data_IF_064735847643
#
_entry.id   IF_064735847643
#
_cell.length_a   1.000
_cell.length_b   1.000
_cell.length_c   1.000
_cell.angle_alpha   90.00
_cell.angle_beta   90.00
_cell.angle_gamma   90.00
#
_symmetry.space_group_name_H-M   'P 1'
#
loop_
_entity.id
_entity.type
_entity.pdbx_description
1 polymer ?
#
# COMPACT_ATOMS: atom_id res chain seq x y z
N UNK A 1 2.50 34.17 -6.81
CA UNK A 1 2.02 33.10 -5.37
C UNK A 1 2.81 32.22 -5.78
N UNK A 2 4.22 31.62 -4.80
CA UNK A 2 4.90 30.47 -5.22
C UNK A 2 4.42 29.73 -4.22
N UNK A 3 4.60 28.74 -4.39
CA UNK A 3 4.42 27.08 -4.46
C UNK A 3 4.52 26.85 -3.06
N UNK A 4 3.71 27.31 -2.02
CA UNK A 4 3.91 26.79 -0.61
C UNK A 4 3.53 25.55 -0.08
N UNK A 5 4.26 24.73 0.51
CA UNK A 5 4.10 23.79 1.17
C UNK A 5 3.15 23.78 2.41
N UNK A 6 1.79 23.76 2.47
CA UNK A 6 1.07 23.71 4.13
C UNK A 6 1.36 22.50 4.73
N UNK A 7 1.64 22.72 6.17
CA UNK A 7 1.78 22.13 6.81
C UNK A 7 0.52 21.94 8.24
N UNK A 8 -0.40 20.77 8.26
CA UNK A 8 -1.41 21.41 9.23
C UNK A 8 -1.27 19.78 10.26
N UNK A 9 -0.79 20.81 11.77
CA UNK A 9 -0.80 19.67 13.08
C UNK A 9 -2.47 19.63 13.75
N UNK A 10 -2.73 18.83 14.03
CA UNK A 10 -4.48 18.95 14.42
C UNK A 10 -5.02 19.94 14.04
N UNK A 11 -5.11 19.72 12.57
CA UNK A 11 -6.30 21.06 11.62
C UNK A 11 -5.76 22.93 11.93
N UNK A 12 -4.57 23.07 12.61
CA UNK A 12 -4.00 24.26 12.55
C UNK A 12 -2.93 24.42 11.38
N UNK A 13 -2.87 25.29 10.81
CA UNK A 13 -1.86 25.46 9.66
C UNK A 13 -0.74 26.20 10.59
N UNK A 14 0.37 25.25 10.43
CA UNK A 14 1.87 25.77 11.17
C UNK A 14 2.98 26.34 10.00
N UNK A 15 2.70 26.09 9.12
CA UNK A 15 4.03 26.41 7.79
C UNK A 15 4.60 27.50 7.89
N UNK A 16 4.10 28.90 8.32
CA UNK A 16 4.68 30.10 8.64
C UNK A 16 5.60 29.82 9.75
N UNK A 17 5.32 29.01 10.77
CA UNK A 17 5.79 29.09 11.87
C UNK A 17 7.08 28.14 12.23
N UNK A 18 7.35 27.46 11.16
CA UNK A 18 8.35 26.06 11.22
C UNK A 18 9.26 26.76 9.97
N UNK A 19 10.54 26.06 9.49
CA UNK A 19 11.67 26.16 8.53
C UNK A 19 11.76 24.35 8.41
N UNK A 20 11.06 24.05 7.30
CA UNK A 20 11.56 22.61 6.63
C UNK A 20 12.54 22.21 5.57
N UNK A 21 13.05 21.33 6.66
CA UNK A 21 14.70 20.91 5.90
C UNK A 21 14.25 20.02 4.90
N UNK A 22 12.98 18.90 5.29
CA UNK A 22 12.72 18.40 4.48
C UNK A 22 11.18 17.50 4.50
N UNK A 23 10.31 17.01 3.17
CA UNK A 23 9.35 16.51 3.86
C UNK A 23 8.52 15.82 2.45
N UNK A 24 8.48 14.25 3.37
CA UNK A 24 8.22 13.47 2.43
C UNK A 24 6.48 12.41 2.71
N UNK A 25 5.95 12.45 1.17
CA UNK A 25 4.74 11.33 1.57
C UNK A 25 5.23 10.11 0.66
N UNK A 26 4.51 8.97 1.67
CA UNK A 26 4.81 7.60 0.27
C UNK A 26 3.46 7.35 0.92
N UNK A 27 3.11 7.24 -0.35
CA UNK A 27 1.93 6.22 -0.83
C UNK A 27 1.87 5.12 -1.46
N UNK A 28 1.08 4.20 -1.08
CA UNK A 28 1.72 2.82 -0.82
C UNK A 28 0.17 2.41 -1.84
N UNK A 29 -0.11 1.57 -3.02
CA UNK A 29 -1.00 0.87 -3.62
C UNK A 29 -1.85 0.38 -2.86
N UNK A 30 -1.81 -0.29 -1.69
CA UNK A 30 -2.23 -0.86 -0.82
C UNK A 30 -1.33 -1.86 0.44
N UNK A 31 -1.89 -2.73 1.07
CA UNK A 31 -1.30 -3.88 1.71
C UNK A 31 -0.21 -3.78 3.30
N UNK A 32 -0.01 -1.69 3.49
CA UNK A 32 0.89 -1.16 4.25
C UNK A 32 0.38 0.09 4.07
N UNK A 33 0.84 0.59 5.21
CA UNK A 33 0.51 1.89 5.46
C UNK A 33 0.58 3.25 4.73
N UNK A 34 0.30 4.07 4.32
CA UNK A 34 0.73 5.49 3.42
C UNK A 34 2.03 6.08 4.75
N UNK A 35 2.90 6.59 4.72
CA UNK A 35 3.59 7.23 5.84
C UNK A 35 3.78 8.85 5.15
N UNK A 36 4.14 9.66 6.21
CA UNK A 36 5.05 10.71 6.03
C UNK A 36 6.29 11.24 7.16
N UNK A 37 6.78 11.69 6.35
CA UNK A 37 7.94 12.37 7.25
C UNK A 37 8.38 13.76 6.84
N UNK A 38 8.48 14.03 8.19
CA UNK A 38 8.98 15.92 7.69
C UNK A 38 10.05 16.25 8.75
N UNK A 39 10.87 17.21 8.29
CA UNK A 39 12.28 17.41 9.13
C UNK A 39 11.96 18.85 9.08
N UNK A 40 12.21 19.39 10.06
CA UNK A 40 12.21 20.76 10.75
C UNK A 40 13.26 21.46 11.22
N UNK A 41 13.91 22.33 10.87
CA UNK A 41 15.05 22.78 11.29
C UNK A 41 14.83 23.44 13.35
N UNK A 42 15.41 23.25 13.57
CA UNK A 42 14.98 23.31 15.04
C UNK A 42 16.46 24.25 16.26
N UNK A 43 16.82 24.90 15.41
CA UNK A 43 18.23 25.40 15.67
C UNK A 43 18.22 26.44 17.37
N UNK A 44 17.52 27.02 17.03
CA UNK A 44 16.88 27.95 18.07
C UNK A 44 16.10 27.15 19.39
N UNK A 45 15.67 25.27 18.88
CA UNK A 45 15.40 24.83 20.04
C UNK A 45 13.47 25.04 20.35
N UNK A 46 12.89 25.75 19.72
CA UNK A 46 11.53 25.83 19.86
C UNK A 46 11.04 24.83 20.20
N UNK A 47 11.35 23.52 19.78
CA UNK A 47 10.70 22.59 20.20
C UNK A 47 10.17 22.23 21.78
N UNK A 48 10.52 23.01 23.09
CA UNK A 48 10.34 22.78 24.22
C UNK A 48 8.80 23.78 24.08
N UNK A 49 8.48 24.85 23.33
CA UNK A 49 7.42 25.30 23.53
C UNK A 49 6.12 24.40 22.59
N UNK A 50 6.89 23.47 21.52
CA UNK A 50 5.70 23.12 20.96
C UNK A 50 5.12 21.50 22.05
N UNK A 51 3.64 21.66 21.66
CA UNK A 51 2.99 20.46 22.72
C UNK A 51 2.53 19.21 21.83
N UNK A 52 3.34 19.16 20.95
CA UNK A 52 3.28 17.81 19.51
C UNK A 52 3.53 16.91 20.27
N UNK A 53 2.13 15.74 20.43
CA UNK A 53 2.37 14.27 20.96
C UNK A 53 2.46 13.48 19.61
N UNK A 54 2.17 11.63 20.80
CA UNK A 54 1.91 11.04 19.88
C UNK A 54 0.49 10.85 19.46
N UNK A 55 -0.03 10.08 18.44
CA UNK A 55 -1.05 10.22 18.15
C UNK A 55 -2.26 11.26 17.57
N UNK A 56 -1.49 12.74 17.97
CA UNK A 56 -1.63 13.76 16.85
C UNK A 56 -2.07 13.63 15.42
N UNK A 57 -2.85 14.95 14.68
CA UNK A 57 -2.86 14.45 13.40
C UNK A 57 -2.25 15.23 12.73
N UNK A 58 -1.26 14.75 11.61
CA UNK A 58 -0.55 15.72 10.63
C UNK A 58 -1.08 15.50 8.93
N UNK A 59 -0.84 16.36 8.68
CA UNK A 59 -1.62 16.53 7.01
C UNK A 59 -0.18 17.72 6.80
N UNK A 60 0.12 17.36 4.73
CA UNK A 60 0.80 17.90 4.01
C UNK A 60 0.18 18.14 2.84
N UNK A 61 0.03 19.74 2.52
CA UNK A 61 -1.04 20.04 0.91
C UNK A 61 -0.32 20.42 0.17
N UNK A 62 -0.25 20.55 -1.06
CA UNK A 62 0.41 21.21 -2.08
C UNK A 62 -0.19 21.20 -3.29
N UNK A 63 -0.56 22.81 -4.10
CA UNK A 63 -1.48 22.45 -5.28
C UNK A 63 -2.17 21.52 -5.47
N UNK A 64 -3.29 20.93 -4.73
CA UNK A 64 -4.23 20.50 -4.99
C UNK A 64 -3.88 18.75 -4.03
N UNK A 65 -2.68 18.72 -3.92
CA UNK A 65 -2.01 17.55 -3.65
C UNK A 65 -2.59 17.71 -1.87
N UNK A 66 -3.02 16.15 -1.12
CA UNK A 66 -3.06 16.35 0.49
C UNK A 66 -2.69 14.72 0.34
N UNK A 67 -1.61 15.02 1.62
CA UNK A 67 -1.37 13.80 2.04
C UNK A 67 -2.85 12.34 2.36
N UNK A 68 -3.70 13.44 3.03
CA UNK A 68 -4.47 13.41 3.58
C UNK A 68 -4.02 13.27 5.35
N UNK A 69 -5.06 13.05 6.18
CA UNK A 69 -4.62 13.05 7.34
C UNK A 69 -3.66 11.91 8.20
N UNK A 70 -2.96 12.29 8.66
CA UNK A 70 -1.99 10.69 9.06
C UNK A 70 -1.90 11.42 10.71
N UNK A 71 -1.40 10.43 11.19
CA UNK A 71 -1.36 10.16 13.00
C UNK A 71 0.40 9.75 12.97
N UNK A 72 0.73 11.19 13.97
CA UNK A 72 2.35 10.88 14.26
C UNK A 72 2.13 9.80 15.10
N UNK A 73 3.25 8.82 15.37
CA UNK A 73 3.89 7.76 15.82
C UNK A 73 5.23 7.90 16.25
N UNK A 74 5.78 9.33 15.71
CA UNK A 74 7.33 9.29 16.29
C UNK A 74 7.65 11.10 16.35
N UNK A 75 8.33 11.25 17.03
CA UNK A 75 8.95 12.68 16.77
C UNK A 75 10.26 12.57 17.86
N UNK A 76 10.97 13.06 16.79
CA UNK A 76 12.60 13.02 17.19
C UNK A 76 13.71 14.36 17.23
N UNK A 77 13.80 14.40 18.26
CA UNK A 77 14.82 16.05 18.24
C UNK A 77 15.68 15.69 18.27
N UNK A 78 17.29 16.00 17.59
CA UNK A 78 17.99 15.83 17.45
C UNK A 78 18.77 16.75 16.34
N UNK A 79 20.14 17.30 17.07
CA UNK A 79 21.01 18.33 16.38
C UNK A 79 20.13 19.68 15.78
N UNK A 80 19.73 20.00 16.25
CA UNK A 80 18.60 21.55 15.71
C UNK A 80 17.54 20.96 14.60
N UNK A 81 17.41 19.49 14.96
CA UNK A 81 16.12 18.96 14.07
C UNK A 81 15.35 18.90 14.87
N UNK A 82 14.02 18.55 14.28
CA UNK A 82 12.50 17.84 14.84
C UNK A 82 12.15 17.13 13.48
N UNK A 83 12.24 15.67 13.47
CA UNK A 83 11.83 14.83 13.05
C UNK A 83 10.46 14.16 13.39
N UNK A 84 9.46 14.40 12.51
CA UNK A 84 7.97 13.79 13.05
C UNK A 84 7.57 12.89 11.81
N UNK A 85 7.40 11.51 12.44
CA UNK A 85 6.96 10.89 11.61
C UNK A 85 5.48 10.05 11.79
N UNK A 86 4.29 10.16 10.84
CA UNK A 86 2.81 9.28 10.87
C UNK A 86 2.90 8.77 9.91
N UNK A 87 1.36 7.58 10.34
CA UNK A 87 1.06 6.73 9.33
C UNK A 87 0.00 6.97 9.02
N UNK A 88 -0.95 6.48 7.76
CA UNK A 88 -2.59 7.04 7.61
C UNK A 88 -3.20 5.81 8.72
N UNK A 89 -3.02 5.08 9.67
CA UNK A 89 -3.10 4.64 10.99
C UNK A 89 -2.91 4.79 12.20
N UNK A 90 -4.01 4.88 13.28
CA UNK A 90 -3.33 5.27 14.49
C UNK A 90 -2.78 4.19 15.37
N UNK A 91 -1.50 4.32 15.82
CA UNK A 91 -0.83 2.81 16.94
C UNK A 91 -1.76 1.94 17.63
N UNK A 92 -2.92 2.87 18.10
CA UNK A 92 -4.06 1.70 19.14
C UNK A 92 -4.38 0.56 18.13
N UNK A 93 -4.34 1.26 17.01
CA UNK A 93 -5.82 -0.14 15.73
C UNK A 93 -3.93 -0.89 15.27
N UNK A 94 -3.28 -0.69 15.77
CA UNK A 94 -2.18 -2.18 15.25
C UNK A 94 -2.03 -3.14 16.54
N UNK A 95 -2.90 -2.90 17.63
CA UNK A 95 -2.52 -4.31 18.53
C UNK A 95 -2.88 -5.43 17.73
N UNK A 96 -2.52 -6.43 18.28
CA UNK A 96 -2.55 -7.89 17.68
C UNK A 96 -3.77 -8.64 18.74
N UNK A 97 -5.07 -9.45 17.93
CA UNK A 97 -6.33 -10.22 18.60
C UNK A 97 -6.43 -11.03 18.10
N UNK A 98 -7.10 -12.22 18.75
CA UNK A 98 -7.57 -13.29 18.24
C UNK A 98 -8.98 -13.28 18.33
N UNK A 99 -9.57 -13.98 17.15
CA UNK A 99 -10.86 -13.74 17.12
C UNK A 99 -11.19 -14.75 15.96
N UNK A 100 -12.81 -15.57 16.28
CA UNK A 100 -13.13 -16.11 15.28
C UNK A 100 -14.36 -16.04 14.81
N UNK A 101 -14.61 -16.10 13.55
CA UNK A 101 -15.81 -15.27 12.58
C UNK A 101 -16.66 -16.64 11.79
N UNK A 102 -17.69 -17.02 12.02
CA UNK A 102 -18.43 -17.78 11.40
C UNK A 102 -19.51 -17.28 10.67
N UNK A 103 -19.72 -18.03 9.16
CA UNK A 103 -20.89 -17.64 8.90
C UNK A 103 -21.12 -16.07 8.09
N UNK A 104 -19.92 -15.85 7.82
CA UNK A 104 -19.35 -14.16 7.58
C UNK A 104 -18.95 -14.42 5.75
N UNK A 105 -19.77 -13.07 5.14
CA UNK A 105 -19.08 -12.86 4.15
C UNK A 105 -18.39 -12.22 4.01
N UNK A 106 -17.21 -11.65 2.88
CA UNK A 106 -16.26 -10.73 2.63
C UNK A 106 -16.66 -8.99 3.23
N UNK A 107 -17.77 -8.99 2.63
CA UNK A 107 -18.07 -7.19 2.98
C UNK A 107 -18.25 -6.97 4.44
N UNK A 108 -19.11 -8.31 4.97
CA UNK A 108 -19.27 -7.86 6.46
C UNK A 108 -17.84 -8.15 7.77
N UNK A 109 -17.11 -9.24 7.04
CA UNK A 109 -15.69 -8.81 7.14
C UNK A 109 -15.04 -7.87 7.51
N UNK A 110 -14.64 -6.91 6.02
CA UNK A 110 -14.49 -5.56 5.61
C UNK A 110 -14.96 -4.47 6.95
N UNK A 111 -16.38 -4.66 6.84
CA UNK A 111 -16.94 -3.84 7.68
C UNK A 111 -16.71 -3.79 9.19
N UNK A 112 -16.74 -4.96 9.65
CA UNK A 112 -16.43 -5.10 10.76
C UNK A 112 -14.50 -5.20 11.74
N UNK A 113 -14.24 -5.13 10.44
CA UNK A 113 -12.60 -4.34 10.50
C UNK A 113 -12.69 -2.80 10.32
N UNK A 114 -13.27 -1.95 9.25
CA UNK A 114 -13.09 -1.11 9.52
C UNK A 114 -14.43 -0.26 10.95
N UNK A 115 -15.36 -0.49 11.12
CA UNK A 115 -15.55 -0.50 12.38
C UNK A 115 -14.36 -0.44 13.63
N UNK A 116 -13.95 -1.36 13.91
CA UNK A 116 -12.72 -1.50 14.72
C UNK A 116 -11.73 -0.57 14.54
N UNK A 117 -11.59 -0.26 13.70
CA UNK A 117 -10.37 0.50 12.49
C UNK A 117 -10.52 1.77 12.97
N UNK A 118 -12.08 2.09 13.40
CA UNK A 118 -12.81 3.35 13.04
C UNK A 118 -12.50 4.27 12.06
N UNK A 119 -12.90 3.40 10.78
CA UNK A 119 -12.08 3.91 9.34
C UNK A 119 -13.89 4.06 8.86
N UNK A 120 -14.07 4.33 7.43
CA UNK A 120 -15.26 4.46 6.60
C UNK A 120 -14.94 3.77 5.56
N UNK A 121 -15.45 2.31 5.05
CA UNK A 121 -15.34 1.71 3.96
C UNK A 121 -15.77 1.86 2.93
N UNK A 122 -15.05 2.17 1.86
CA UNK A 122 -15.42 2.06 0.15
C UNK A 122 -14.70 1.11 -0.02
N UNK A 123 -15.44 0.40 -1.29
CA UNK A 123 -15.04 -0.62 -1.76
C UNK A 123 -15.30 -0.88 -3.48
N UNK A 124 -14.37 -1.40 -4.19
CA UNK A 124 -14.38 -0.96 -5.75
C UNK A 124 -14.50 -2.52 -6.33
N UNK A 125 -15.37 -3.07 -6.85
CA UNK A 125 -15.31 -4.04 -8.18
C UNK A 125 -15.29 -5.80 -6.90
N UNK A 126 -15.60 -5.53 -6.07
CA UNK A 126 -15.72 -6.64 -5.14
C UNK A 126 -16.65 -8.12 -5.50
N UNK A 127 -16.15 -9.25 -5.56
CA UNK A 127 -17.45 -10.10 -5.28
C UNK A 127 -17.92 -10.88 -4.04
N UNK A 128 -19.31 -10.58 -3.44
CA UNK A 128 -18.61 -11.28 -2.24
C UNK A 128 -19.18 -12.63 -1.82
N UNK A 129 -17.94 -13.32 -1.38
CA UNK A 129 -17.41 -14.35 -0.49
C UNK A 129 -18.26 -14.73 0.37
N UNK A 130 -18.26 -16.08 0.18
CA UNK A 130 -19.24 -16.23 2.11
C UNK A 130 -17.86 -17.32 2.25
N UNK A 131 -18.15 -17.12 4.07
CA UNK A 131 -17.05 -18.13 4.72
C UNK A 131 -18.01 -18.89 5.75
N UNK A 132 -17.35 -20.12 5.72
CA UNK A 132 -17.96 -21.18 7.12
C UNK A 132 -17.32 -20.53 8.39
N UNK A 133 -16.21 -20.20 8.39
CA UNK A 133 -15.04 -19.82 10.02
C UNK A 133 -14.03 -19.24 9.01
N UNK A 134 -13.34 -17.73 9.59
CA UNK A 134 -12.61 -17.15 9.51
C UNK A 134 -11.54 -17.25 10.79
N UNK A 135 -10.75 -17.46 10.73
CA UNK A 135 -9.48 -17.40 12.78
C UNK A 135 -8.71 -16.72 12.07
N UNK A 136 -8.75 -15.20 12.92
CA UNK A 136 -8.13 -14.42 13.18
C UNK A 136 -6.80 -14.51 14.41
N UNK A 137 -5.56 -15.39 13.92
CA UNK A 137 -5.15 -16.06 15.28
C UNK A 137 -3.34 -14.70 15.07
N UNK A 138 -3.33 -14.65 16.08
CA UNK A 138 -2.05 -13.12 16.45
C UNK A 138 -1.54 -12.14 15.51
N UNK A 139 -2.54 -11.69 15.01
CA UNK A 139 -2.59 -10.78 14.01
C UNK A 139 -3.37 -9.52 14.59
N UNK A 140 -3.00 -8.46 13.48
CA UNK A 140 -3.39 -6.85 13.82
C UNK A 140 -4.80 -6.79 12.57
N UNK A 141 -5.55 -6.43 13.00
CA UNK A 141 -7.04 -6.23 12.47
C UNK A 141 -6.57 -6.33 10.69
N UNK A 142 -6.24 -5.27 10.17
CA UNK A 142 -5.54 -4.84 9.04
C UNK A 142 -5.09 -5.85 8.30
N UNK A 143 -3.69 -6.32 9.06
CA UNK A 143 -2.59 -7.49 8.25
C UNK A 143 -3.98 -9.08 8.08
N UNK A 144 -4.25 -8.85 9.46
CA UNK A 144 -5.35 -10.12 8.77
C UNK A 144 -6.74 -9.57 7.63
N UNK A 145 -7.24 -8.72 7.27
CA UNK A 145 -8.27 -7.84 6.45
C UNK A 145 -6.89 -8.48 5.07
N UNK A 146 -5.92 -8.07 4.93
CA UNK A 146 -4.57 -7.68 4.04
C UNK A 146 -4.45 -9.60 3.70
N UNK A 147 -4.49 -10.16 4.42
CA UNK A 147 -4.21 -11.43 3.96
C UNK A 147 -5.20 -11.89 3.33
N UNK A 148 -6.30 -12.13 3.79
CA UNK A 148 -7.83 -12.01 3.17
C UNK A 148 -7.86 -11.49 2.00
N UNK A 149 -7.76 -10.19 1.82
CA UNK A 149 -7.54 -9.84 0.27
C UNK A 149 -6.88 -10.56 -0.74
N UNK A 150 -5.02 -10.45 0.00
CA UNK A 150 -4.49 -11.28 -1.61
C UNK A 150 -5.66 -12.77 -1.47
N UNK A 151 -6.07 -13.63 -0.81
CA UNK A 151 -6.47 -14.88 -0.92
C UNK A 151 -7.98 -14.25 -2.23
N UNK A 152 -8.52 -13.33 -2.09
CA UNK A 152 -9.67 -12.75 -2.99
C UNK A 152 -9.36 -12.21 -4.45
N UNK A 153 -7.92 -11.78 -4.36
CA UNK A 153 -7.50 -10.39 -5.66
C UNK A 153 -7.74 -9.45 -5.51
N UNK A 154 -7.89 -8.96 -3.84
CA UNK A 154 -8.27 -7.93 -3.89
C UNK A 154 -7.27 -6.82 -3.00
N UNK A 155 -6.67 -5.55 -3.26
CA UNK A 155 -5.83 -5.23 -2.03
C UNK A 155 -6.47 -4.55 -1.34
N UNK A 156 -5.97 -3.42 -0.02
CA UNK A 156 -6.56 -3.29 0.97
C UNK A 156 -5.65 -1.77 1.13
N UNK A 157 -6.05 -0.60 1.45
CA UNK A 157 -5.69 0.19 1.13
C UNK A 157 -6.03 1.48 2.60
N UNK A 158 -5.45 2.31 3.08
CA UNK A 158 -5.93 3.09 4.62
C UNK A 158 -5.53 4.75 4.07
N UNK A 159 -6.05 5.19 3.75
CA UNK A 159 -6.10 6.48 3.40
C UNK A 159 -7.13 7.45 3.90
N UNK A 160 -7.03 8.81 4.66
CA UNK A 160 -7.74 10.16 4.38
C UNK A 160 -9.13 9.52 5.43
N UNK A 161 -8.70 8.71 6.94
CA UNK A 161 -9.58 7.80 7.49
C UNK A 161 -10.08 7.04 6.80
N UNK A 162 -10.43 5.93 5.87
CA UNK A 162 -10.65 5.39 4.60
C UNK A 162 -9.98 3.76 4.89
N UNK A 163 -10.89 3.15 4.96
CA UNK A 163 -10.39 1.67 4.58
C UNK A 163 -10.92 1.58 3.08
N UNK A 164 -10.36 1.25 1.95
CA UNK A 164 -10.21 1.49 0.51
C UNK A 164 -9.96 -0.41 0.34
N UNK A 165 -10.72 -1.17 -0.04
CA UNK A 165 -10.62 -2.32 -1.11
C UNK A 165 -11.06 -2.13 -2.29
N UNK A 166 -10.40 -2.94 -3.43
CA UNK A 166 -10.36 -2.84 -4.76
C UNK A 166 -10.05 -4.10 -5.06
N UNK A 167 -10.68 -4.69 -6.52
CA UNK A 167 -9.91 -5.43 -7.05
C UNK A 167 -8.82 -5.28 -7.95
N UNK A 168 -7.46 -6.10 -7.82
CA UNK A 168 -6.28 -5.60 -8.03
C UNK A 168 -6.79 -5.67 -10.40
N UNK A 169 -7.10 -7.04 -10.35
CA UNK A 169 -6.71 -6.78 -11.61
C UNK A 169 -7.74 -5.59 -12.45
N UNK A 170 -9.37 -5.50 -11.66
CA UNK A 170 -9.47 -4.00 -12.30
C UNK A 170 -9.08 -3.23 -12.56
N UNK A 171 -8.16 -2.52 -11.13
CA UNK A 171 -7.34 -1.53 -11.06
C UNK A 171 -6.25 -0.98 -12.18
N UNK A 172 -5.13 -2.41 -12.47
CA UNK A 172 -4.35 -2.99 -14.09
C UNK A 172 -4.90 -2.96 -14.72
N UNK A 173 -6.45 -3.22 -15.27
CA UNK A 173 -6.74 -2.99 -16.46
C UNK A 173 -6.84 -1.46 -16.43
N UNK A 174 -7.06 -0.49 -16.01
CA UNK A 174 -7.30 0.76 -16.06
C UNK A 174 -5.99 1.40 -17.47
N UNK A 175 -6.55 2.15 -17.93
CA UNK A 175 -5.59 3.26 -18.40
C UNK A 175 -4.66 3.91 -18.08
N UNK A 176 -2.93 4.02 -18.76
CA UNK A 176 -1.83 4.60 -17.88
C UNK A 176 -2.30 6.09 -18.53
N UNK A 177 -2.00 6.73 -17.04
CA UNK A 177 -2.66 8.32 -16.47
C UNK A 177 -1.11 8.69 -17.29
N UNK A 178 -0.23 8.21 -17.66
CA UNK A 178 1.48 9.06 -17.77
C UNK A 178 1.74 7.93 -18.63
N UNK A 179 2.85 8.45 -19.97
CA UNK A 179 3.43 8.07 -20.33
C UNK A 179 5.41 8.58 -19.89
N UNK A 180 6.27 7.50 -19.82
CA UNK A 180 7.68 8.25 -19.35
C UNK A 180 8.52 7.57 -20.15
N UNK A 181 9.64 7.97 -20.68
CA UNK A 181 10.74 7.92 -21.43
C UNK A 181 12.36 7.73 -20.61
N UNK A 182 13.03 7.04 -21.07
CA UNK A 182 14.16 7.78 -20.08
C UNK A 182 14.68 9.04 -19.93
N UNK A 183 14.16 9.51 -21.39
CA UNK A 183 14.87 11.29 -20.91
C UNK A 183 14.03 12.07 -20.05
N UNK A 184 13.42 11.81 -19.12
CA UNK A 184 12.61 12.16 -17.96
C UNK A 184 13.18 11.71 -16.85
N UNK A 185 13.84 10.89 -16.50
CA UNK A 185 13.96 10.52 -15.23
C UNK A 185 15.68 10.29 -14.83
N UNK A 186 15.25 10.66 -14.08
CA UNK A 186 16.61 11.95 -12.93
C UNK A 186 17.24 11.06 -11.73
N UNK A 187 18.85 11.06 -12.17
CA UNK A 187 19.95 10.16 -11.39
C UNK A 187 20.13 8.90 -12.17
N UNK A 188 19.78 8.00 -11.21
CA UNK A 188 19.63 6.43 -11.16
C UNK A 188 18.62 5.75 -11.50
N UNK A 189 18.52 5.07 -12.39
CA UNK A 189 16.77 4.28 -12.23
C UNK A 189 17.35 2.75 -12.52
N UNK A 190 16.46 1.68 -11.97
CA UNK A 190 16.06 0.25 -12.05
C UNK A 190 15.28 -0.19 -13.13
N UNK A 191 15.57 -0.53 -14.32
CA UNK A 191 14.47 -1.70 -14.81
C UNK A 191 14.90 -3.29 -14.44
N UNK A 192 14.26 -4.02 -13.67
CA UNK A 192 14.80 -5.59 -13.41
C UNK A 192 13.41 -6.81 -13.77
N UNK A 193 14.34 -7.45 -14.04
CA UNK A 193 13.79 -9.17 -14.42
C UNK A 193 13.94 -10.22 -13.91
N UNK A 194 13.54 -10.58 -13.06
CA UNK A 194 13.69 -11.81 -11.88
C UNK A 194 12.81 -12.49 -11.84
N UNK A 195 13.28 -13.79 -11.90
CA UNK A 195 12.34 -15.21 -11.74
C UNK A 195 12.55 -15.78 -10.61
N UNK A 196 13.32 -14.79 -9.18
CA UNK A 196 13.68 -15.27 -8.19
C UNK A 196 12.22 -15.18 -7.10
N UNK A 197 12.14 -16.29 -6.22
CA UNK A 197 10.66 -16.14 -5.51
C UNK A 197 9.39 -16.47 -5.99
N UNK A 198 9.55 -16.94 -7.73
CA UNK A 198 8.34 -16.89 -8.47
C UNK A 198 8.05 -18.92 -8.59
N UNK A 199 6.88 -18.86 -8.55
CA UNK A 199 6.32 -20.50 -8.63
C UNK A 199 5.65 -20.72 -10.05
N UNK A 200 6.02 -21.94 -10.47
CA UNK A 200 5.04 -22.37 -11.44
C UNK A 200 3.94 -23.08 -11.36
N UNK A 201 3.64 -23.33 -9.96
CA UNK A 201 2.51 -23.90 -10.03
C UNK A 201 1.84 -23.48 -8.07
N UNK A 202 0.93 -23.51 -7.59
CA UNK A 202 0.53 -23.43 -6.23
C UNK A 202 -0.85 -24.73 -6.55
N UNK A 203 0.11 -25.75 -5.22
CA UNK A 203 -1.00 -26.62 -4.82
C UNK A 203 -1.03 -26.30 -3.04
N UNK A 204 -2.77 -26.53 -3.40
CA UNK A 204 -3.24 -26.37 -1.85
C UNK A 204 -3.83 -27.73 -1.37
N UNK A 205 -3.55 -28.41 -0.19
CA UNK A 205 -3.89 -29.16 0.35
C UNK A 205 -4.40 -29.11 1.52
N UNK A 206 -5.82 -29.68 1.76
CA UNK A 206 -6.85 -29.41 3.42
C UNK A 206 -7.33 -30.47 3.18
N UNK A 207 -7.29 -30.95 4.64
CA UNK A 207 -8.60 -32.16 5.00
C UNK A 207 -9.68 -31.53 6.02
N UNK A 208 -10.80 -30.95 5.26
CA UNK A 208 -11.93 -30.57 6.12
C UNK A 208 -12.82 -31.69 6.65
N UNK A 209 -14.15 -31.85 5.84
CA UNK A 209 -14.73 -32.75 5.71
C UNK A 209 -14.96 -34.40 5.14
N UNK A 210 -14.01 -33.56 3.73
CA UNK A 210 -13.30 -34.35 2.82
C UNK A 210 -11.84 -33.87 2.49
N UNK A 211 -10.94 -34.89 1.94
CA UNK A 211 -9.55 -34.53 1.36
C UNK A 211 -10.15 -33.33 0.27
N UNK A 212 -9.27 -32.45 0.20
CA UNK A 212 -9.25 -31.26 -0.62
C UNK A 212 -7.67 -31.00 -1.37
N UNK A 213 -7.49 -31.13 -2.55
CA UNK A 213 -6.60 -31.34 -3.01
C UNK A 213 -6.59 -30.45 -4.71
N UNK A 214 -5.94 -29.35 -5.07
CA UNK A 214 -5.79 -28.86 -5.86
C UNK A 214 -4.95 -28.20 -6.62
N UNK A 215 -4.89 -27.44 -7.71
CA UNK A 215 -3.63 -27.24 -8.08
C UNK A 215 -3.74 -26.25 -9.22
N UNK A 216 -2.72 -24.86 -9.15
CA UNK A 216 -3.13 -23.78 -9.82
C UNK A 216 -2.43 -23.34 -10.51
N UNK A 217 -1.83 -23.98 -12.22
CA UNK A 217 -0.31 -23.58 -12.55
C UNK A 217 -0.47 -22.51 -13.65
N UNK A 218 0.56 -21.90 -13.32
CA UNK A 218 1.27 -20.85 -14.58
C UNK A 218 1.98 -21.45 -15.66
N UNK A 219 1.89 -21.28 -16.81
CA UNK A 219 2.73 -22.13 -17.76
C UNK A 219 3.69 -21.31 -18.07
N UNK A 220 4.02 -19.96 -17.97
CA UNK A 220 4.55 -19.26 -18.53
C UNK A 220 6.34 -19.31 -17.75
N UNK A 221 5.87 -19.93 -16.38
CA UNK A 221 6.51 -19.61 -15.58
C UNK A 221 7.35 -21.43 -15.55
N UNK A 222 8.57 -21.51 -15.60
CA UNK A 222 9.39 -22.82 -15.30
C UNK A 222 10.34 -22.27 -13.49
N UNK A 223 9.35 -23.01 -12.48
CA UNK A 223 10.09 -22.57 -11.13
C UNK A 223 9.29 -23.89 -9.93
N UNK A 224 9.39 -23.90 -8.88
CA UNK A 224 9.15 -24.44 -7.96
C UNK A 224 7.78 -24.57 -7.58
N UNK A 225 7.07 -25.48 -6.93
CA UNK A 225 5.60 -25.24 -6.80
C UNK A 225 5.68 -24.69 -5.12
N UNK A 226 4.62 -23.79 -4.76
CA UNK A 226 3.88 -23.45 -3.92
C UNK A 226 3.08 -23.60 -3.18
N UNK A 227 3.30 -24.35 -1.98
CA UNK A 227 2.45 -24.84 -0.84
C UNK A 227 2.05 -24.43 0.40
N UNK A 228 1.13 -23.44 -0.36
CA UNK A 228 1.16 -22.94 1.59
C UNK A 228 -0.11 -23.64 2.38
N UNK A 229 0.24 -23.57 3.91
CA UNK A 229 -0.84 -23.76 4.84
C UNK A 229 -1.95 -22.90 5.00
N UNK A 230 -2.63 -23.26 4.21
CA UNK A 230 -4.14 -22.99 4.00
C UNK A 230 -5.08 -23.85 4.39
N UNK A 231 -6.28 -23.34 5.43
CA UNK A 231 -7.71 -23.70 5.25
C UNK A 231 -8.69 -23.24 4.22
N UNK A 232 -9.70 -24.36 3.51
CA UNK A 232 -10.61 -24.47 2.73
C UNK A 232 -11.51 -25.19 3.13
N UNK A 233 -12.51 -24.73 2.80
CA UNK A 233 -13.85 -25.15 2.94
C UNK A 233 -14.07 -26.26 1.79
N UNK A 234 -13.97 -25.94 0.40
CA UNK A 234 -13.91 -26.63 -0.61
C UNK A 234 -13.14 -26.37 -1.80
N UNK A 235 -13.44 -27.20 -2.85
CA UNK A 235 -12.52 -26.99 -4.15
C UNK A 235 -12.79 -25.82 -4.35
N UNK A 236 -13.71 -24.97 -4.93
CA UNK A 236 -13.97 -23.60 -5.15
C UNK A 236 -13.35 -21.91 -4.47
N UNK A 237 -13.37 -22.99 -3.20
CA UNK A 237 -12.51 -21.78 -2.54
C UNK A 237 -10.85 -21.90 -2.49
N UNK A 238 -10.40 -23.49 -2.79
CA UNK A 238 -9.06 -23.57 -2.73
C UNK A 238 -9.03 -23.18 -3.55
N UNK A 239 -9.40 -23.54 -5.26
CA UNK A 239 -8.99 -22.74 -6.99
C UNK A 239 -8.79 -21.53 -7.04
N UNK A 240 -9.41 -20.90 -6.30
CA UNK A 240 -9.83 -19.44 -6.09
C UNK A 240 -8.56 -19.04 -5.37
N UNK A 241 -8.54 -19.50 -3.73
CA UNK A 241 -6.86 -18.92 -3.60
C UNK A 241 -5.80 -19.14 -4.18
N UNK A 242 -5.99 -20.50 -4.69
CA UNK A 242 -4.57 -20.98 -4.94
C UNK A 242 -4.20 -19.87 -6.42
N UNK A 243 -5.29 -19.48 -7.01
CA UNK A 243 -4.76 -18.96 -8.73
C UNK A 243 -4.05 -17.46 -7.53
N UNK A 244 -5.07 -16.73 -7.14
CA UNK A 244 -4.96 -15.85 -6.53
C UNK A 244 -3.76 -15.20 -5.89
N UNK A 245 -2.96 -16.25 -5.07
CA UNK A 245 -1.65 -16.32 -4.58
C UNK A 245 -0.76 -16.68 -5.10
N UNK A 246 -0.84 -17.71 -6.53
CA UNK A 246 0.20 -17.37 -7.02
C UNK A 246 0.39 -16.87 -8.07
N UNK A 247 -0.45 -15.53 -8.91
CA UNK A 247 -0.47 -14.15 -9.12
C UNK A 247 0.30 -13.55 -8.34
N UNK A 248 -0.39 -13.35 -7.01
CA UNK A 248 0.40 -12.35 -5.89
C UNK A 248 2.05 -12.80 -5.55
N UNK A 249 2.43 -13.92 -5.77
CA UNK A 249 3.39 -14.04 -5.77
C UNK A 249 4.14 -14.00 -6.76
N UNK A 250 3.64 -13.54 -8.07
CA UNK A 250 4.17 -13.88 -9.54
C UNK A 250 4.75 -12.21 -9.94
N UNK A 251 3.70 -11.66 -9.07
CA UNK A 251 3.48 -10.13 -9.58
C UNK A 251 4.65 -9.10 -9.92
N UNK A 252 5.76 -9.29 -8.94
CA UNK A 252 7.15 -8.84 -9.55
C UNK A 252 8.28 -8.93 -10.14
N UNK A 253 7.91 -10.07 -11.35
CA UNK A 253 8.80 -10.61 -12.28
C UNK A 253 9.54 -9.67 -12.83
N UNK A 254 8.76 -8.48 -13.30
CA UNK A 254 9.19 -7.12 -14.27
C UNK A 254 8.70 -5.92 -13.40
N UNK A 255 9.86 -5.26 -12.71
CA UNK A 255 10.29 -3.78 -11.94
C UNK A 255 10.71 -3.18 -12.57
N UNK A 256 9.91 -1.54 -12.67
CA UNK A 256 10.48 -0.40 -12.39
C UNK A 256 10.53 0.30 -11.18
N UNK A 257 12.02 1.29 -11.01
CA UNK A 257 12.00 2.47 -9.94
C UNK A 257 13.28 2.96 -10.60
N UNK A 258 12.47 4.56 -10.50
CA UNK A 258 13.15 5.72 -11.03
C UNK A 258 12.51 6.81 -10.11
N UNK A 259 13.20 7.81 -11.00
CA UNK A 259 12.85 9.14 -9.96
C UNK A 259 12.94 10.18 -11.05
N UNK A 260 11.65 11.12 -10.92
CA UNK A 260 11.34 12.28 -11.85
C UNK A 260 10.73 13.73 -10.80
N UNK A 261 10.71 14.78 -11.34
CA UNK A 261 10.76 15.87 -11.36
C UNK A 261 8.93 15.94 -10.44
N UNK A 262 8.67 16.63 -9.63
CA UNK A 262 7.62 16.08 -8.81
C UNK A 262 6.51 16.38 -9.60
N UNK A 263 5.94 15.36 -9.20
CA UNK A 263 4.19 15.45 -9.88
C UNK A 263 3.45 14.30 -9.34
N UNK A 264 2.62 15.11 -8.12
CA UNK A 264 1.43 15.24 -7.39
C UNK A 264 0.64 14.39 -7.72
N UNK A 265 0.10 14.58 -9.22
CA UNK A 265 -1.16 13.74 -10.13
C UNK A 265 -0.44 12.60 -10.43
N UNK A 266 0.30 11.49 -9.84
CA UNK A 266 0.61 10.15 -9.62
C UNK A 266 0.26 9.61 -8.38
N UNK A 267 -0.75 8.61 -7.89
CA UNK A 267 -0.94 8.12 -6.75
C UNK A 267 -0.34 6.58 -6.54
N UNK A 268 -0.32 5.55 -5.97
CA UNK A 268 -0.03 4.29 -5.76
C UNK A 268 -1.48 3.89 -6.17
N UNK A 269 -1.13 2.64 -6.70
CA UNK A 269 -2.49 2.15 -7.51
C UNK A 269 -2.96 2.40 -8.97
N UNK A 270 -2.20 3.50 -9.54
CA UNK A 270 -2.14 4.51 -10.77
C UNK A 270 -1.90 3.49 -11.88
N UNK A 271 -2.02 3.23 -13.19
CA UNK A 271 -0.95 2.71 -14.01
C UNK A 271 -0.65 3.83 -14.51
N UNK A 272 1.14 3.51 -15.54
CA UNK A 272 1.59 4.28 -16.55
C UNK A 272 2.30 3.38 -17.37
N UNK A 273 2.73 3.97 -18.47
CA UNK A 273 3.77 3.73 -19.36
C UNK A 273 4.79 3.68 -19.69
N UNK A 274 6.16 2.93 -19.62
CA UNK A 274 7.33 3.05 -19.92
C UNK A 274 7.19 2.90 -21.43
N UNK A 275 7.89 3.83 -22.41
CA UNK A 275 8.50 3.80 -23.53
C UNK A 275 9.75 4.32 -24.07
N UNK A 276 10.36 3.38 -25.49
CA UNK A 276 12.04 3.58 -25.59
C UNK A 276 12.78 2.86 -24.64
N UNK A 277 12.38 1.76 -23.24
CA UNK A 277 13.34 1.15 -22.53
C UNK A 277 13.33 -0.86 -22.73
N UNK A 278 13.23 -0.93 -24.46
CA UNK A 278 13.07 -2.42 -24.83
C UNK A 278 12.17 -3.35 -24.28
N UNK A 279 13.02 -4.35 -24.12
CA UNK A 279 11.88 -5.78 -23.41
C UNK A 279 11.08 -5.02 -22.42
N UNK A 280 11.05 -4.14 -21.49
CA UNK A 280 10.74 -3.17 -20.19
C UNK A 280 9.78 -2.07 -20.61
N UNK A 281 9.75 -1.75 -21.98
CA UNK A 281 8.55 -0.90 -22.99
C UNK A 281 7.08 -1.90 -22.48
N UNK A 282 6.04 -0.92 -21.78
CA UNK A 282 4.75 -1.61 -21.43
C UNK A 282 4.77 -0.51 -20.60
N UNK A 283 2.97 -0.93 -19.78
CA UNK A 283 1.98 -0.86 -18.70
C UNK A 283 2.49 -1.46 -17.93
N UNK A 284 3.01 -0.42 -16.49
CA UNK A 284 3.45 -0.65 -14.87
C UNK A 284 1.88 -0.06 -13.83
N UNK A 285 2.19 -0.68 -13.54
CA UNK A 285 0.94 -0.41 -12.05
C UNK A 285 1.92 0.04 -11.08
N UNK A 286 1.75 1.38 -10.17
CA UNK A 286 2.52 1.48 -9.14
C UNK A 286 2.38 0.75 -8.13
N UNK A 287 3.10 0.41 -7.62
CA UNK A 287 3.24 -0.11 -6.00
C UNK A 287 3.28 0.46 -4.93
N UNK A 288 4.36 1.60 -4.90
CA UNK A 288 4.55 2.98 -4.61
C UNK A 288 5.23 4.24 -5.23
N UNK A 289 4.11 5.56 -4.57
CA UNK A 289 5.24 6.45 -5.15
C UNK A 289 5.49 7.00 -3.63
N UNK A 290 6.98 7.79 -3.82
CA UNK A 290 7.19 8.59 -3.03
C UNK A 290 7.56 10.54 -3.26
N UNK A 291 6.94 11.33 -2.63
CA UNK A 291 6.47 12.63 -2.95
C UNK A 291 7.80 12.97 -2.08
N UNK A 292 8.74 13.79 -2.57
CA UNK A 292 9.61 14.60 -1.80
C UNK A 292 9.54 16.05 -2.26
N UNK A 293 8.87 16.94 -1.60
CA UNK A 293 8.19 18.36 -1.10
C UNK A 293 9.45 19.07 -1.63
N UNK A 294 10.33 19.07 -0.96
CA UNK A 294 11.57 20.08 -0.89
C UNK A 294 12.54 19.80 -1.52
N UNK A 295 13.00 18.51 -2.33
CA UNK A 295 13.42 18.28 -3.30
C UNK A 295 13.06 18.26 -4.71
N UNK A 296 11.69 18.57 -4.68
CA UNK A 296 11.34 18.53 -6.03
C UNK A 296 11.16 17.16 -6.90
N UNK A 297 11.28 16.02 -6.28
CA UNK A 297 11.16 14.76 -6.31
C UNK A 297 10.03 13.98 -5.91
N UNK A 298 9.80 13.01 -7.38
CA UNK A 298 8.70 12.13 -7.20
C UNK A 298 9.46 10.51 -7.33
N UNK A 299 9.81 10.23 -6.77
CA UNK A 299 10.29 8.17 -7.12
C UNK A 299 8.94 7.44 -7.16
N UNK A 300 9.01 6.58 -8.14
CA UNK A 300 8.15 5.65 -8.55
C UNK A 300 8.60 4.24 -8.27
N UNK A 301 8.01 3.28 -7.97
CA UNK A 301 8.74 1.66 -7.72
C UNK A 301 7.20 1.41 -8.61
N UNK A 302 7.37 0.72 -9.09
CA UNK A 302 5.85 -0.07 -10.18
C UNK A 302 6.55 -1.13 -10.80
N UNK A 303 5.19 -2.17 -11.10
CA UNK A 303 5.61 -3.52 -11.49
C UNK A 303 4.78 -3.56 -13.11
N UNK A 304 5.35 -4.22 -13.73
CA UNK A 304 4.58 -4.64 -15.34
C UNK A 304 3.35 -5.01 -15.12
N UNK A 305 2.44 -4.93 -15.76
CA UNK A 305 0.90 -5.49 -15.75
C UNK A 305 1.15 -5.95 -17.76
N UNK A 306 -0.10 -7.03 -17.72
CA UNK A 306 -0.55 -7.20 -18.91
C UNK A 306 -1.59 -6.75 -19.46
#
# INVERSE_FOLDING_TARGET
RGDFLIVKINKKDISNDINIIDAIVNDNAGDIYDSLEICISDIDKNWRSWNIDTDETIEIMKEGFSSGVMYIDTIEINNGKCIIKANSLKRKYKEIRSSTLENINFLNLANTIADRLNLKLETYDLINYSYDRLDQINKADFSFLVSRCILEGYRAKITNDKLIIYNEKTFENLNSIQVFTPDEFIGKYKLKKSNLNTFSKCEIQYFAKDYIKTECIDNEISASTLKPNLRVSNIIESNRFGFNLLKYKNKYINTASFCINLNTNLAGASNISLEDVGSFSGKYFIENIKHNFIKNRTYIYARKVD
#
